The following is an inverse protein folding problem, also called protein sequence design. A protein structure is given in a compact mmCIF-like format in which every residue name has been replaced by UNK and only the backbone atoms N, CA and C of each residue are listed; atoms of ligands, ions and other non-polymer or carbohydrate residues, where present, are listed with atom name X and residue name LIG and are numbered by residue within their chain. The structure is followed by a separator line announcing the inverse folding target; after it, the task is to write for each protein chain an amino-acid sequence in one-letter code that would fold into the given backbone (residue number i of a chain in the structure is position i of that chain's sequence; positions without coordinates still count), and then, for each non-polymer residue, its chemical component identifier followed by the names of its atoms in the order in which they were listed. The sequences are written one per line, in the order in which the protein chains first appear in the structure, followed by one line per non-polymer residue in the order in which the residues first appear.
data_IF_512705518820
#
_entry.id   IF_512705518820
#
_cell.length_a   1.000
_cell.length_b   1.000
_cell.length_c   1.000
_cell.angle_alpha   90.00
_cell.angle_beta   90.00
_cell.angle_gamma   90.00
#
_symmetry.space_group_name_H-M   'P 1'
#
loop_
_entity.id
_entity.type
_entity.pdbx_description
1 polymer ?
#
# COMPACT_ATOMS: atom_id res chain seq x y z
N UNK A 1 9.97 -20.19 13.85
CA UNK A 1 9.79 -18.83 14.69
C UNK A 1 11.25 -18.61 14.95
N UNK A 2 12.28 -19.75 15.98
CA UNK A 2 13.50 -18.58 16.19
C UNK A 2 14.19 -18.24 15.07
N UNK A 3 14.50 -19.40 14.10
CA UNK A 3 15.41 -18.54 13.19
C UNK A 3 14.77 -17.65 12.35
N UNK A 4 13.66 -17.22 12.10
CA UNK A 4 13.09 -15.97 11.93
C UNK A 4 13.49 -14.80 12.27
N UNK A 5 13.52 -14.67 14.06
CA UNK A 5 14.01 -13.62 14.74
C UNK A 5 14.89 -13.44 14.75
N UNK A 6 15.73 -14.70 14.59
CA UNK A 6 18.12 -14.24 14.49
C UNK A 6 18.36 -13.78 12.98
N UNK A 7 18.05 -14.08 12.58
CA UNK A 7 18.29 -14.05 10.55
C UNK A 7 17.41 -13.93 9.57
N UNK A 8 16.23 -14.68 9.86
CA UNK A 8 15.04 -14.69 8.37
C UNK A 8 14.79 -13.54 7.98
N UNK A 9 14.50 -12.45 8.93
CA UNK A 9 14.34 -11.38 8.30
C UNK A 9 15.30 -10.57 7.47
N UNK A 10 16.62 -11.06 7.64
CA UNK A 10 17.28 -10.10 6.31
C UNK A 10 16.93 -10.81 4.80
N UNK A 11 16.63 -11.89 4.84
CA UNK A 11 16.31 -12.32 3.59
C UNK A 11 15.44 -11.68 2.26
N UNK A 12 14.84 -10.90 2.61
CA UNK A 12 14.08 -9.92 1.76
C UNK A 12 14.75 -8.78 1.29
N UNK A 13 16.20 -8.32 2.24
CA UNK A 13 16.74 -7.58 1.65
C UNK A 13 17.68 -7.85 1.58
N UNK A 14 18.50 -9.17 0.72
CA UNK A 14 19.19 -10.31 -0.09
C UNK A 14 18.57 -10.01 -1.29
N UNK A 15 16.97 -10.33 -1.21
CA UNK A 15 16.35 -10.17 -2.42
C UNK A 15 16.64 -9.06 -3.31
N UNK A 16 16.35 -7.62 -2.17
CA UNK A 16 16.21 -6.46 -2.98
C UNK A 16 18.00 -6.05 -3.47
N UNK A 17 18.80 -6.65 -2.85
CA UNK A 17 19.79 -6.61 -3.48
C UNK A 17 20.01 -7.09 -5.15
N UNK A 18 19.62 -7.99 -5.23
CA UNK A 18 19.71 -8.86 -6.82
C UNK A 18 18.60 -7.90 -7.66
N UNK A 19 17.38 -7.44 -7.12
CA UNK A 19 17.01 -6.37 -7.52
C UNK A 19 17.25 -5.12 -8.10
N UNK A 20 18.04 -4.94 -7.32
CA UNK A 20 18.77 -3.41 -7.67
C UNK A 20 19.60 -3.96 -8.72
N UNK A 21 20.17 -4.97 -8.43
CA UNK A 21 21.24 -5.38 -9.51
C UNK A 21 20.91 -5.50 -10.98
N UNK A 22 19.47 -6.21 -10.94
CA UNK A 22 18.69 -6.58 -12.07
C UNK A 22 18.15 -4.92 -12.91
N UNK A 23 17.52 -4.37 -11.94
CA UNK A 23 17.41 -3.18 -12.17
C UNK A 23 17.74 -2.00 -12.94
N UNK A 24 19.64 -2.09 -12.29
CA UNK A 24 20.64 -1.46 -13.02
C UNK A 24 21.06 -2.12 -14.46
N UNK A 25 21.15 -3.22 -14.28
CA UNK A 25 21.06 -4.02 -16.02
C UNK A 25 20.18 -3.69 -17.19
N UNK A 26 19.09 -3.33 -16.55
CA UNK A 26 18.01 -3.26 -17.31
C UNK A 26 17.91 -1.57 -18.27
N UNK A 27 18.16 -0.60 -16.37
CA UNK A 27 18.46 1.36 -17.07
C UNK A 27 19.64 1.20 -17.96
N UNK A 28 20.65 0.42 -17.70
CA UNK A 28 21.99 0.40 -19.01
C UNK A 28 21.79 -0.20 -20.01
N UNK A 29 20.73 -0.95 -20.06
CA UNK A 29 20.49 -1.31 -21.27
C UNK A 29 19.54 -0.84 -22.67
N UNK A 30 18.59 0.37 -21.46
CA UNK A 30 17.70 0.92 -21.87
C UNK A 30 17.94 2.33 -22.82
N UNK A 31 18.11 2.44 -24.22
CA UNK A 31 18.15 3.84 -24.90
C UNK A 31 16.86 4.94 -23.95
N UNK A 32 17.75 6.15 -24.16
CA UNK A 32 16.49 7.61 -24.03
C UNK A 32 15.38 7.49 -24.83
N UNK A 33 14.13 7.39 -23.67
CA UNK A 33 13.14 8.20 -24.32
C UNK A 33 13.21 9.19 -25.86
N UNK A 34 12.30 8.31 -26.84
CA UNK A 34 12.44 9.13 -28.16
C UNK A 34 12.21 10.83 -27.74
N UNK A 35 11.60 11.07 -26.58
CA UNK A 35 10.82 12.35 -26.50
C UNK A 35 11.91 12.88 -25.55
N UNK A 36 12.63 12.62 -24.49
CA UNK A 36 13.94 13.23 -23.88
C UNK A 36 15.07 13.47 -24.97
N UNK A 37 15.48 12.45 -25.89
CA UNK A 37 16.39 12.52 -26.99
C UNK A 37 15.66 13.59 -27.62
N UNK A 38 14.72 14.10 -28.13
CA UNK A 38 14.67 15.30 -29.06
C UNK A 38 14.66 16.31 -28.26
N UNK A 39 13.78 16.47 -26.86
CA UNK A 39 14.34 17.60 -25.63
C UNK A 39 15.54 17.93 -25.77
N UNK A 40 16.63 16.83 -25.61
CA UNK A 40 18.11 16.81 -25.17
C UNK A 40 18.81 17.82 -26.33
N UNK A 41 18.29 16.93 -27.47
CA UNK A 41 18.99 17.79 -28.95
C UNK A 41 18.45 19.28 -29.39
N UNK A 42 17.43 19.32 -28.94
CA UNK A 42 17.34 21.22 -28.90
C UNK A 42 17.20 21.74 -27.80
N UNK A 43 18.17 21.55 -26.98
CA UNK A 43 19.07 22.03 -25.75
C UNK A 43 17.91 22.64 -24.39
N UNK A 44 16.13 21.78 -24.50
CA UNK A 44 15.21 21.79 -23.78
C UNK A 44 15.44 21.14 -22.35
N UNK A 45 16.63 20.60 -22.20
CA UNK A 45 16.98 19.48 -20.59
C UNK A 45 17.07 20.87 -19.96
N UNK A 46 16.78 20.52 -18.58
CA UNK A 46 17.58 21.52 -17.83
C UNK A 46 18.54 21.37 -17.59
N UNK A 47 19.60 22.10 -16.77
CA UNK A 47 21.28 21.97 -16.37
C UNK A 47 20.98 21.87 -14.78
N UNK A 48 19.92 22.07 -14.51
CA UNK A 48 19.45 22.30 -12.86
C UNK A 48 18.19 22.09 -12.37
N UNK A 49 17.58 20.86 -12.57
CA UNK A 49 16.19 20.70 -12.22
C UNK A 49 15.78 20.78 -11.21
N UNK A 50 16.10 20.58 -9.90
CA UNK A 50 16.16 21.33 -8.31
C UNK A 50 15.74 22.83 -8.13
N UNK A 51 16.56 23.63 -8.73
CA UNK A 51 16.69 25.33 -8.81
C UNK A 51 15.60 25.73 -9.50
N UNK A 52 15.33 24.85 -10.51
CA UNK A 52 14.68 25.05 -11.58
C UNK A 52 12.36 24.73 -11.02
N UNK A 53 12.66 23.72 -10.69
CA UNK A 53 11.68 23.73 -9.82
C UNK A 53 11.38 24.39 -9.11
N UNK A 54 12.19 24.63 -7.75
CA UNK A 54 12.01 25.25 -6.47
C UNK A 54 12.13 26.68 -6.49
N UNK A 55 13.15 27.38 -7.71
CA UNK A 55 13.35 28.66 -7.84
C UNK A 55 12.50 29.23 -8.42
N UNK A 56 11.80 28.65 -9.46
CA UNK A 56 10.92 29.40 -10.34
C UNK A 56 9.36 29.36 -9.61
N UNK A 57 8.59 30.60 -9.73
CA UNK A 57 7.05 30.59 -8.68
C UNK A 57 6.17 29.74 -10.09
N UNK A 58 5.92 29.62 -11.13
CA UNK A 58 5.49 29.14 -11.53
C UNK A 58 5.41 27.60 -11.24
N UNK A 59 6.74 27.22 -11.46
CA UNK A 59 7.05 25.53 -11.17
C UNK A 59 6.55 25.13 -9.97
N UNK A 60 6.81 26.05 -8.59
CA UNK A 60 6.71 25.79 -7.89
C UNK A 60 5.54 25.31 -7.16
N UNK A 61 4.31 26.27 -8.02
CA UNK A 61 2.55 25.90 -7.78
C UNK A 61 2.76 24.80 -8.52
N UNK A 62 2.94 24.04 -9.26
CA UNK A 62 3.09 22.73 -9.90
C UNK A 62 3.60 21.98 -9.27
N UNK A 63 4.71 21.74 -8.51
CA UNK A 63 5.14 21.30 -7.64
C UNK A 63 4.17 20.91 -6.39
N UNK A 64 3.78 22.41 -5.96
CA UNK A 64 3.23 22.19 -4.53
C UNK A 64 1.60 21.20 -4.70
N UNK A 65 0.98 21.72 -5.97
CA UNK A 65 -0.43 21.30 -6.53
C UNK A 65 -0.28 19.56 -6.54
N UNK A 66 1.00 19.19 -7.27
CA UNK A 66 1.33 17.83 -7.32
C UNK A 66 1.23 17.01 -6.14
N UNK A 67 2.48 17.44 -5.04
CA UNK A 67 2.22 17.54 -3.86
C UNK A 67 1.25 17.31 -2.96
N UNK A 68 0.53 18.24 -2.73
CA UNK A 68 -1.03 18.06 -1.90
C UNK A 68 -2.20 18.41 -2.74
N UNK A 69 -1.89 17.79 -3.39
CA UNK A 69 -3.63 17.56 -4.74
C UNK A 69 -3.71 16.60 -5.16
N UNK A 70 -2.30 15.71 -5.43
CA UNK A 70 -2.39 14.16 -5.96
C UNK A 70 -1.33 13.26 -4.68
N UNK A 71 -0.27 13.70 -4.30
CA UNK A 71 0.41 12.64 -4.09
C UNK A 71 0.22 12.43 -2.00
N UNK A 72 -0.23 13.55 -1.97
CA UNK A 72 -0.93 13.60 -0.18
C UNK A 72 -2.28 12.55 -0.25
N UNK A 73 -3.33 12.99 -1.06
CA UNK A 73 -4.54 12.51 -0.82
C UNK A 73 -4.20 10.54 -0.92
N UNK A 74 -3.72 10.44 -2.50
CA UNK A 74 -3.24 9.19 -2.40
C UNK A 74 -2.61 8.01 -1.41
N UNK A 75 -1.29 8.96 -0.69
CA UNK A 75 -0.40 8.22 0.34
C UNK A 75 -1.65 8.24 1.80
N UNK A 76 -2.83 9.22 2.33
CA UNK A 76 -3.54 8.90 3.17
C UNK A 76 -4.61 7.69 2.52
N UNK A 77 -5.26 7.51 1.28
CA UNK A 77 -6.24 6.22 1.09
C UNK A 77 -5.07 5.35 1.55
N UNK A 78 -4.17 5.03 0.58
CA UNK A 78 -3.16 4.09 1.01
C UNK A 78 -3.14 3.48 2.17
N UNK A 79 -2.44 4.28 3.49
CA UNK A 79 -1.94 4.10 4.82
C UNK A 79 -3.39 3.56 5.12
N UNK A 80 -4.50 4.38 5.08
CA UNK A 80 -5.60 4.04 5.78
C UNK A 80 -6.03 2.35 5.52
N UNK A 81 -6.32 2.37 3.81
CA UNK A 81 -6.43 1.12 3.65
C UNK A 81 -5.43 -0.05 3.92
N UNK A 82 -4.19 -0.04 4.23
CA UNK A 82 -3.24 -1.03 4.59
C UNK A 82 -3.08 -0.98 5.89
N UNK A 83 -2.62 -0.18 6.51
CA UNK A 83 -1.86 -0.06 8.26
C UNK A 83 -2.14 0.39 9.18
N UNK A 84 -3.86 1.47 8.72
CA UNK A 84 -4.63 1.43 9.25
C UNK A 84 -5.88 -0.03 9.76
N UNK A 85 -5.90 -0.70 8.76
CA UNK A 85 -6.55 -1.61 8.44
C UNK A 85 -5.75 -3.06 9.69
N UNK A 86 -4.56 -2.76 9.10
CA UNK A 86 -3.90 -4.24 10.12
C UNK A 86 -4.16 -3.74 11.47
N UNK A 87 -3.78 -2.11 12.03
CA UNK A 87 -3.84 -2.15 13.33
C UNK A 87 -5.40 -2.24 13.89
N UNK A 88 -6.22 -1.76 13.23
CA UNK A 88 -7.59 -2.10 13.71
C UNK A 88 -8.00 -3.37 14.01
N UNK A 89 -7.71 -4.06 13.51
CA UNK A 89 -7.69 -5.47 13.07
C UNK A 89 -6.96 -6.09 14.39
N UNK A 90 -5.71 -5.67 14.55
CA UNK A 90 -4.83 -6.16 15.54
C UNK A 90 -5.34 -5.85 17.34
N UNK A 91 -5.49 -4.48 17.25
CA UNK A 91 -5.66 -3.70 18.33
C UNK A 91 -7.23 -4.06 19.18
N UNK A 92 -8.02 -3.13 17.97
CA UNK A 92 -9.01 -2.78 18.26
C UNK A 92 -10.08 -4.35 18.21
N UNK A 93 -9.70 -5.22 17.12
CA UNK A 93 -10.64 -6.11 16.91
C UNK A 93 -9.96 -7.42 17.65
N UNK A 94 -8.57 -7.26 18.14
CA UNK A 94 -7.50 -8.10 18.75
C UNK A 94 -7.47 -9.39 18.11
N UNK A 95 -7.63 -9.55 16.87
CA UNK A 95 -7.54 -10.64 16.05
C UNK A 95 -5.94 -11.19 15.93
N UNK A 96 -5.29 -12.67 16.16
CA UNK A 96 -4.57 -12.93 16.21
C UNK A 96 -3.07 -12.27 15.29
N UNK A 97 -2.45 -11.54 15.25
CA UNK A 97 -1.31 -11.71 14.10
C UNK A 97 -1.33 -12.22 12.87
N UNK A 98 -0.80 -13.39 13.39
CA UNK A 98 -0.96 -14.55 12.12
C UNK A 98 -2.00 -14.50 11.26
N UNK A 99 -3.32 -14.31 11.77
CA UNK A 99 -4.28 -14.45 11.42
C UNK A 99 -4.45 -13.23 9.86
N UNK A 100 -4.25 -12.02 10.79
CA UNK A 100 -4.07 -10.56 9.94
C UNK A 100 -3.29 -10.46 8.96
N UNK A 101 -2.44 -10.90 9.42
CA UNK A 101 -1.13 -10.63 8.28
C UNK A 101 -1.63 -11.28 7.07
N UNK A 102 -1.88 -12.87 6.96
CA UNK A 102 -2.64 -14.00 6.06
C UNK A 102 -3.77 -13.08 5.65
N UNK A 103 -4.73 -12.35 5.86
CA UNK A 103 -5.75 -11.52 5.57
C UNK A 103 -5.48 -10.44 4.69
N UNK A 104 -4.31 -9.75 5.38
CA UNK A 104 -3.72 -8.57 4.43
C UNK A 104 -2.84 -9.37 3.21
N UNK A 105 -2.91 -10.76 3.35
CA UNK A 105 -1.62 -11.17 1.91
C UNK A 105 -2.85 -11.50 0.94
N UNK A 106 -3.75 -11.97 1.18
CA UNK A 106 -4.56 -12.54 0.32
C UNK A 106 -5.42 -10.91 -0.18
N UNK A 107 -5.53 -10.81 0.42
CA UNK A 107 -6.29 -9.14 0.13
C UNK A 107 -5.44 -8.22 -0.96
N UNK A 108 -3.89 -8.14 -0.71
CA UNK A 108 -2.79 -7.51 -1.23
C UNK A 108 -3.21 -8.58 -2.81
N UNK A 109 -2.76 -9.92 -2.96
CA UNK A 109 -2.93 -10.85 -3.89
C UNK A 109 -4.59 -10.67 -5.09
N UNK A 110 -5.24 -10.58 -4.37
CA UNK A 110 -6.48 -10.09 -5.36
C UNK A 110 -7.09 -8.95 -5.68
N UNK A 111 -6.33 -7.65 -4.69
CA UNK A 111 -6.14 -6.45 -5.57
C UNK A 111 -5.17 -5.95 -6.39
N UNK A 112 -4.04 -6.90 -6.95
CA UNK A 112 -2.97 -6.52 -7.74
C UNK A 112 -3.36 -6.86 -8.99
N UNK A 113 -4.38 -7.24 -9.45
CA UNK A 113 -5.13 -7.35 -10.72
C UNK A 113 -6.13 -5.98 -11.17
N UNK A 114 -6.37 -5.10 -10.41
CA UNK A 114 -6.67 -4.46 -10.40
C UNK A 114 -6.15 -3.20 -10.33
N UNK A 115 -4.71 -3.20 -9.92
CA UNK A 115 -3.95 -2.42 -10.59
C UNK A 115 -3.85 -1.99 -12.13
N UNK A 116 -3.87 -3.16 -12.89
CA UNK A 116 -3.59 -3.43 -14.57
C UNK A 116 -4.94 -2.75 -15.28
N UNK A 117 -6.54 -3.78 -14.25
CA UNK A 117 -7.30 -2.80 -14.93
C UNK A 117 -7.51 -1.16 -14.65
N UNK A 118 -8.01 -0.65 -13.58
CA UNK A 118 -7.78 0.97 -13.31
C UNK A 118 -6.04 1.67 -14.31
N UNK A 119 -5.36 1.07 -14.09
CA UNK A 119 -4.26 1.65 -15.18
C UNK A 119 -4.36 2.07 -16.44
N UNK A 120 -4.49 0.53 -16.86
CA UNK A 120 -5.61 0.82 -18.23
C UNK A 120 -6.84 1.55 -18.26
N UNK A 121 -7.52 1.71 -17.92
CA UNK A 121 -8.97 2.49 -17.25
C UNK A 121 -8.58 4.44 -17.36
N UNK A 122 -7.16 4.55 -16.65
CA UNK A 122 -6.75 5.64 -16.64
C UNK A 122 -6.40 6.05 -17.57
N UNK A 123 -5.38 5.62 -18.74
CA UNK A 123 -4.94 5.57 -19.65
C UNK A 123 -6.40 6.34 -20.63
N UNK A 124 -7.53 5.96 -20.59
CA UNK A 124 -8.61 6.06 -21.66
C UNK A 124 -9.67 7.43 -21.03
N UNK A 125 -9.53 7.21 -19.77
CA UNK A 125 -10.44 8.14 -18.92
C UNK A 125 -9.71 9.20 -18.40
N UNK A 126 -8.39 9.06 -18.34
CA UNK A 126 -7.23 10.42 -17.64
C UNK A 126 -7.10 10.10 -16.44
N UNK A 127 -5.96 10.31 -16.27
CA UNK A 127 -5.33 9.82 -14.80
C UNK A 127 -5.82 10.47 -13.43
N UNK A 128 -6.32 11.70 -13.72
CA UNK A 128 -6.98 12.96 -13.08
C UNK A 128 -8.57 12.12 -12.40
N UNK A 129 -9.23 11.83 -12.92
CA UNK A 129 -10.68 11.55 -12.95
C UNK A 129 -10.68 10.12 -12.53
N UNK A 130 -9.49 8.95 -12.41
CA UNK A 130 -9.58 8.08 -11.59
C UNK A 130 -9.01 8.36 -10.02
N UNK A 131 -7.71 8.88 -10.32
CA UNK A 131 -7.52 8.93 -8.71
C UNK A 131 -8.77 10.07 -7.88
N UNK A 132 -8.88 10.84 -8.10
CA UNK A 132 -10.97 11.75 -8.05
C UNK A 132 -11.17 10.65 -7.10
N UNK A 133 -11.84 9.79 -8.36
CA UNK A 133 -13.26 8.80 -7.95
C UNK A 133 -12.60 8.22 -7.22
N UNK A 134 -10.94 7.28 -6.86
CA UNK A 134 -10.67 6.68 -5.90
C UNK A 134 -10.52 6.97 -4.93
N UNK A 135 -10.36 8.39 -4.68
CA UNK A 135 -10.06 8.94 -3.17
C UNK A 135 -11.91 9.19 -2.53
N UNK A 136 -12.90 9.95 -3.84
CA UNK A 136 -14.09 10.24 -3.32
C UNK A 136 -14.75 8.76 -2.63
N UNK A 137 -14.54 7.35 -3.21
CA UNK A 137 -14.88 5.77 -3.16
C UNK A 137 -14.05 5.82 -1.84
N UNK A 138 -12.99 6.07 -1.60
CA UNK A 138 -12.04 5.81 0.15
C UNK A 138 -13.11 6.74 0.81
N UNK A 139 -13.21 7.87 0.85
CA UNK A 139 -14.43 8.61 1.87
C UNK A 139 -15.55 8.29 1.72
N UNK A 140 -15.98 7.85 1.19
CA UNK A 140 -17.62 7.43 1.37
C UNK A 140 -17.74 5.66 1.67
N UNK A 141 -16.77 4.63 1.46
CA UNK A 141 -16.44 3.80 2.12
C UNK A 141 -15.91 3.11 3.14
N UNK A 142 -14.93 3.95 3.62
CA UNK A 142 -14.03 3.52 4.86
C UNK A 142 -14.71 3.53 6.18
N UNK A 143 -15.73 4.39 5.85
CA UNK A 143 -16.78 4.59 7.56
C UNK A 143 -17.36 3.47 7.49
N UNK A 144 -18.33 3.16 6.46
CA UNK A 144 -19.41 2.01 6.67
C UNK A 144 -18.65 0.71 6.88
N UNK A 145 -17.48 0.74 5.93
CA UNK A 145 -16.17 -1.04 6.09
C UNK A 145 -16.05 -1.52 7.46
N UNK A 146 -15.28 0.16 7.89
CA UNK A 146 -14.85 -0.20 9.44
C UNK A 146 -15.90 -0.30 10.38
N UNK A 147 -16.98 0.45 10.01
CA UNK A 147 -18.42 0.16 11.19
C UNK A 147 -18.77 -1.35 10.86
N UNK A 148 -18.89 -1.83 9.68
CA UNK A 148 -19.31 -3.92 9.43
C UNK A 148 -18.27 -4.47 9.96
N UNK A 149 -17.03 -3.86 10.02
CA UNK A 149 -16.10 -4.78 10.41
C UNK A 149 -15.72 -4.99 12.26
N UNK A 150 -15.96 -3.73 12.67
CA UNK A 150 -16.51 -3.70 13.93
C UNK A 150 -17.68 -4.57 14.90
N UNK A 151 -19.05 -4.55 14.02
CA UNK A 151 -20.20 -5.28 14.79
C UNK A 151 -19.93 -6.31 14.11
N UNK A 152 -19.24 -6.97 13.26
CA UNK A 152 -18.84 -8.51 12.78
C UNK A 152 -17.96 -9.08 13.95
N UNK A 153 -17.43 -8.18 14.92
CA UNK A 153 -16.65 -9.04 15.45
C UNK A 153 -16.88 -8.41 16.87
N UNK A 154 -17.94 -7.75 16.89
CA UNK A 154 -18.72 -7.99 18.53
C UNK A 154 -18.91 -9.02 19.07
N UNK A 155 -18.80 -9.52 20.43
CA UNK A 155 -19.41 -10.14 21.17
C UNK A 155 -20.60 -10.53 21.29
N UNK A 156 -21.52 -9.67 21.14
CA UNK A 156 -22.84 -10.16 20.78
C UNK A 156 -23.39 -11.16 19.35
N UNK A 157 -22.41 -10.68 18.08
CA UNK A 157 -22.87 -12.08 16.92
C UNK A 157 -21.75 -13.07 16.96
N UNK A 158 -21.02 -13.43 18.16
CA UNK A 158 -20.31 -14.71 18.76
C UNK A 158 -20.87 -15.49 19.43
N UNK A 159 -21.42 -16.96 18.14
CA UNK A 159 -21.62 -17.77 18.81
C UNK A 159 -20.61 -18.10 19.80
N UNK A 160 -20.75 -18.71 21.07
CA UNK A 160 -19.94 -19.83 22.27
C UNK A 160 -19.54 -20.57 21.60
N UNK A 161 -18.51 -21.19 21.15
CA UNK A 161 -18.08 -22.73 20.93
C UNK A 161 -17.98 -23.30 21.74
N UNK A 162 -18.82 -23.78 22.86
CA UNK A 162 -18.78 -24.14 24.37
C UNK A 162 -17.65 -25.37 24.14
N UNK A 163 -17.25 -26.60 23.48
CA UNK A 163 -16.37 -27.55 22.81
C UNK A 163 -15.66 -26.66 23.24
N UNK A 164 -14.89 -25.71 22.64
CA UNK A 164 -13.62 -25.37 22.32
C UNK A 164 -13.19 -24.58 23.54
N UNK A 165 -13.61 -24.30 24.23
CA UNK A 165 -14.48 -23.47 25.82
C UNK A 165 -13.77 -24.47 26.54
N UNK A 166 -14.43 -25.76 26.86
CA UNK A 166 -14.09 -26.81 27.52
C UNK A 166 -12.70 -27.39 27.04
N UNK A 167 -12.49 -27.84 26.76
CA UNK A 167 -10.80 -28.05 25.82
C UNK A 167 -9.60 -27.01 26.55
N UNK A 168 -10.20 -25.69 26.57
CA UNK A 168 -9.03 -24.52 26.46
C UNK A 168 -8.89 -24.82 28.54
N UNK A 169 -10.30 -25.11 28.82
CA UNK A 169 -9.97 -25.43 30.28
C UNK A 169 -9.67 -26.18 31.05
N UNK A 170 -9.72 -27.40 30.50
CA UNK A 170 -8.63 -28.79 30.27
C UNK A 170 -7.54 -28.36 30.23
N UNK A 171 -6.67 -28.09 29.24
CA UNK A 171 -5.72 -27.26 28.91
C UNK A 171 -5.00 -26.86 29.91
N UNK A 172 -5.59 -25.73 30.12
CA UNK A 172 -5.28 -24.90 31.65
C UNK A 172 -4.73 -25.55 33.35
N UNK A 173 -5.98 -26.69 33.23
CA UNK A 173 -5.85 -27.33 34.62
C UNK A 173 -5.31 -28.24 34.23
N UNK A 174 -4.74 -29.21 33.19
CA UNK A 174 -3.41 -29.62 33.71
C UNK A 174 -1.96 -29.39 33.14
N UNK A 175 -1.84 -28.06 33.29
CA UNK A 175 -0.63 -27.18 33.32
C UNK A 175 -0.21 -26.52 34.53
N UNK A 176 -1.19 -26.72 35.58
CA UNK A 176 -0.94 -26.40 37.15
C UNK A 176 -0.41 -27.79 37.92
#
# INVERSE_FOLDING_TARGET
PEQFDEWGWRVPFWVSIIMVGVSYLIRKNMDESPVFAKAKSEGKTSTNPLKESFGNRYNLKFVLLALFGATMGQGVVWYTGQFYAMSFLKTVMSIDSSQVDTLLGIALILGTPFFIVFGWLSDKVGRKYIMMGGMLLAILLYKPIYKTMDETNSVKNKTEIVEKTKLVAEIKENKK
#
